data_IF_616405181695
#
_entry.id   IF_616405181695
#
_cell.length_a   1.000
_cell.length_b   1.000
_cell.length_c   1.000
_cell.angle_alpha   90.00
_cell.angle_beta   90.00
_cell.angle_gamma   90.00
#
_symmetry.space_group_name_H-M   'P 1'
#
loop_
_entity.id
_entity.type
_entity.pdbx_description
1 polymer ?
#
# COMPACT_ATOMS: atom_id res chain seq x y z
N UNK A 1 12.12 5.37 -8.07
CA UNK A 1 10.84 6.31 -7.16
C UNK A 1 11.75 6.20 -5.62
N UNK A 2 10.95 7.13 -5.18
CA UNK A 2 11.53 7.85 -3.89
C UNK A 2 10.88 6.78 -2.56
N UNK A 3 11.28 6.46 -1.51
CA UNK A 3 10.25 5.61 -0.73
C UNK A 3 8.89 7.13 -0.02
N UNK A 4 9.36 7.68 -0.19
CA UNK A 4 8.08 8.93 -0.29
C UNK A 4 7.25 9.20 -1.55
N UNK A 5 7.76 8.75 -2.90
CA UNK A 5 6.87 8.48 -3.56
C UNK A 5 6.06 7.45 -3.46
N UNK A 6 6.65 6.50 -2.99
CA UNK A 6 6.16 4.99 -3.26
C UNK A 6 4.67 5.16 -2.13
N UNK A 7 5.12 5.64 -1.12
CA UNK A 7 3.90 5.91 -0.18
C UNK A 7 3.02 6.98 -0.32
N UNK A 8 3.43 7.57 -1.25
CA UNK A 8 2.01 8.64 -2.04
C UNK A 8 1.44 8.03 -3.39
N UNK A 9 2.01 6.99 -3.95
CA UNK A 9 1.43 6.31 -5.10
C UNK A 9 0.44 5.14 -4.40
N UNK A 10 1.09 4.54 -3.16
CA UNK A 10 0.60 3.40 -2.75
C UNK A 10 -1.14 4.12 -1.73
N UNK A 11 -1.01 5.27 -1.28
CA UNK A 11 -2.20 5.97 -0.69
C UNK A 11 -2.90 6.37 -1.63
N UNK A 12 -2.41 7.18 -2.86
CA UNK A 12 -3.33 7.37 -3.93
C UNK A 12 -4.39 6.22 -4.67
N UNK A 13 -3.50 5.13 -4.94
CA UNK A 13 -4.11 3.60 -5.43
C UNK A 13 -5.02 3.23 -4.09
N UNK A 14 -4.73 3.29 -2.85
CA UNK A 14 -5.93 2.65 -2.01
C UNK A 14 -6.99 3.62 -1.93
N UNK A 15 -7.10 5.08 -2.51
CA UNK A 15 -8.26 5.93 -2.10
C UNK A 15 -8.73 5.37 -3.98
N UNK A 16 -8.27 5.34 -4.82
CA UNK A 16 -8.84 4.97 -5.79
C UNK A 16 -9.66 3.59 -6.03
N UNK A 17 -8.64 2.50 -5.22
CA UNK A 17 -9.35 0.78 -5.12
C UNK A 17 -10.43 1.30 -4.28
N UNK A 18 -11.35 2.28 -3.60
CA UNK A 18 -11.94 2.47 -2.64
C UNK A 18 -11.64 1.73 -1.30
N UNK A 19 -10.64 1.06 -1.29
CA UNK A 19 -10.15 0.44 -0.26
C UNK A 19 -10.34 1.64 1.73
N UNK A 20 -11.20 0.79 2.09
CA UNK A 20 -11.10 1.73 3.59
C UNK A 20 -10.06 1.88 4.44
N UNK A 21 -9.33 2.87 4.71
CA UNK A 21 -7.55 2.43 5.15
C UNK A 21 -7.65 3.70 6.64
N UNK A 22 -7.50 3.33 7.17
CA UNK A 22 -6.89 4.20 8.64
C UNK A 22 -5.58 5.71 8.37
N UNK A 23 -6.16 6.47 9.01
CA UNK A 23 -5.21 7.77 8.65
C UNK A 23 -4.45 7.90 10.09
N UNK A 24 -3.50 8.73 10.08
CA UNK A 24 -2.63 9.18 10.94
C UNK A 24 -3.97 10.19 11.99
N UNK A 25 -3.86 10.53 13.32
CA UNK A 25 -4.79 10.77 14.21
C UNK A 25 -4.35 12.79 14.11
N UNK A 26 -3.35 13.35 13.13
CA UNK A 26 -3.00 14.25 13.17
C UNK A 26 -3.49 14.97 12.27
N UNK A 27 -3.71 16.60 12.67
CA UNK A 27 -3.67 17.57 11.49
C UNK A 27 -3.33 17.54 10.12
N UNK A 28 -2.17 16.34 9.70
CA UNK A 28 -2.15 15.94 8.00
C UNK A 28 -3.13 14.36 8.14
N UNK A 29 -3.97 14.41 7.73
CA UNK A 29 -4.67 12.85 7.54
C UNK A 29 -3.66 12.01 6.26
N UNK A 30 -2.69 11.14 6.83
CA UNK A 30 -1.80 10.52 5.50
C UNK A 30 -2.42 9.16 6.34
N UNK A 31 -2.75 8.26 4.78
CA UNK A 31 -2.75 6.67 4.79
C UNK A 31 -1.59 5.73 5.87
N UNK A 32 -2.15 5.47 6.81
CA UNK A 32 -0.93 4.73 7.99
C UNK A 32 -0.27 3.52 7.35
N UNK A 33 0.44 3.84 6.30
CA UNK A 33 1.13 2.94 5.62
C UNK A 33 3.06 2.95 6.17
N UNK A 34 3.17 1.32 6.68
CA UNK A 34 3.85 0.94 6.86
C UNK A 34 5.12 0.20 5.94
N UNK A 35 6.34 0.60 5.42
CA UNK A 35 7.00 -0.46 4.68
C UNK A 35 8.20 -0.90 5.74
N UNK A 36 8.65 -2.16 5.83
CA UNK A 36 9.32 -2.82 6.50
C UNK A 36 10.96 -2.82 6.07
N UNK A 37 11.33 -2.52 5.03
CA UNK A 37 12.34 -2.53 4.17
C UNK A 37 12.28 -1.95 3.03
N UNK A 38 12.25 -0.77 3.05
CA UNK A 38 13.14 0.04 1.97
C UNK A 38 14.20 -0.04 1.58
N UNK A 39 14.20 -1.41 0.34
CA UNK A 39 15.99 -1.62 0.37
C UNK A 39 16.46 -0.01 -0.38
N UNK A 40 17.53 0.04 -0.79
CA UNK A 40 18.39 1.17 -1.47
C UNK A 40 18.30 1.70 -2.63
N UNK A 41 18.03 2.73 -2.76
CA UNK A 41 17.79 3.18 -4.23
C UNK A 41 18.91 2.62 -5.14
N UNK A 42 18.27 2.02 -6.51
CA UNK A 42 19.10 1.98 -7.66
C UNK A 42 19.23 0.83 -8.01
N UNK A 43 18.77 -0.44 -7.21
CA UNK A 43 17.91 -1.73 -8.01
C UNK A 43 16.41 -2.29 -7.80
N UNK A 44 16.24 -2.98 -8.86
CA UNK A 44 14.96 -2.73 -9.00
C UNK A 44 14.54 -3.48 -7.80
N UNK A 45 13.03 -2.96 -6.87
CA UNK A 45 12.22 -3.31 -6.26
C UNK A 45 11.32 -4.41 -6.01
N UNK A 46 12.62 -5.43 -6.20
CA UNK A 46 11.40 -7.24 -6.45
C UNK A 46 10.58 -7.13 -5.16
N UNK A 47 10.55 -6.54 -4.06
CA UNK A 47 10.03 -7.57 -2.90
C UNK A 47 9.98 -6.58 -1.55
N UNK A 48 9.48 -5.11 -1.79
CA UNK A 48 8.83 -4.16 -0.57
C UNK A 48 7.70 -4.62 0.46
N UNK A 49 7.85 -5.34 1.03
CA UNK A 49 7.16 -5.35 1.89
C UNK A 49 5.78 -4.29 2.73
N UNK A 50 4.93 -3.78 2.27
CA UNK A 50 3.90 -3.09 2.31
C UNK A 50 3.19 -3.57 3.47
N UNK A 51 2.77 -3.14 4.61
CA UNK A 51 1.72 -3.00 5.73
C UNK A 51 0.40 -2.02 5.64
N UNK A 52 -0.63 -2.05 5.75
CA UNK A 52 -1.30 -1.30 5.51
C UNK A 52 -2.37 -1.29 6.71
N UNK A 53 -2.82 -0.25 7.48
CA UNK A 53 -4.07 -0.31 8.86
C UNK A 53 -5.33 -0.12 7.96
N UNK A 54 -6.10 -1.09 8.12
CA UNK A 54 -7.77 -0.66 6.99
C UNK A 54 -8.69 -0.56 8.40
N UNK A 55 -9.36 -0.04 7.90
CA UNK A 55 -10.94 0.14 9.07
C UNK A 55 -11.74 -1.05 8.83
N UNK A 56 -11.61 -1.66 7.76
CA UNK A 56 -12.95 -2.77 7.66
C UNK A 56 -11.80 -4.01 7.36
N UNK A 57 -12.23 -5.63 7.54
CA UNK A 57 -11.63 -6.55 7.28
C UNK A 57 -12.00 -6.69 5.98
N UNK A 58 -11.02 -6.94 5.42
CA UNK A 58 -11.16 -7.33 3.95
C UNK A 58 -10.33 -8.18 2.94
N UNK A 59 -10.81 -9.15 2.73
CA UNK A 59 -9.90 -10.60 2.13
C UNK A 59 -9.24 -10.29 1.30
N UNK A 60 -8.10 -10.90 1.22
CA UNK A 60 -6.52 -10.85 0.76
C UNK A 60 -6.67 -10.86 -0.69
N UNK A 61 -7.63 -11.43 -1.37
CA UNK A 61 -7.48 -11.77 -2.82
C UNK A 61 -8.52 -10.46 -3.39
N UNK A 62 -9.31 -10.11 -2.26
CA UNK A 62 -10.84 -8.55 -3.10
C UNK A 62 -9.46 -7.41 -2.64
N UNK A 63 -8.61 -6.98 -1.91
CA UNK A 63 -7.67 -6.31 -1.86
C UNK A 63 -6.38 -5.93 -2.88
N UNK A 64 -5.94 -7.62 -3.51
CA UNK A 64 -5.08 -7.61 -4.38
C UNK A 64 -5.98 -7.42 -5.73
N UNK A 65 -6.83 -7.87 -6.03
CA UNK A 65 -7.53 -6.93 -7.06
C UNK A 65 -8.28 -5.94 -7.48
N UNK A 66 -8.57 -4.82 -6.16
CA UNK A 66 -9.13 -3.53 -6.29
C UNK A 66 -7.52 -2.75 -6.79
N UNK A 67 -6.71 -3.26 -5.40
CA UNK A 67 -5.28 -2.43 -6.09
C UNK A 67 -4.49 -2.57 -6.98
N UNK A 68 -4.63 -3.67 -7.88
CA UNK A 68 -4.38 -3.69 -9.24
C UNK A 68 -5.13 -3.16 -10.42
N UNK A 69 -6.69 -2.83 -10.29
CA UNK A 69 -6.79 -1.67 -11.13
C UNK A 69 -6.76 -0.44 -10.57
N UNK A 70 -6.12 0.11 -9.31
CA UNK A 70 -5.75 1.59 -9.16
C UNK A 70 -4.33 1.66 -9.50
N UNK A 71 -3.73 0.52 -9.45
CA UNK A 71 -1.74 0.84 -9.57
C UNK A 71 -1.34 1.72 -10.74
N UNK A 72 -0.50 2.02 -11.34
CA UNK A 72 -0.16 1.61 -12.19
C UNK A 72 0.61 1.10 -13.32
N UNK A 73 1.22 1.35 -14.23
CA UNK A 73 1.74 0.30 -15.08
C UNK A 73 3.00 0.12 -14.70
N UNK A 74 3.70 -0.93 -13.96
CA UNK A 74 4.87 -0.90 -13.73
C UNK A 74 5.11 -1.52 -12.53
N UNK A 75 3.68 -1.30 -11.93
CA UNK A 75 3.37 -1.64 -9.73
C UNK A 75 2.99 -2.93 -9.70
N UNK A 76 3.60 -4.01 -9.54
CA UNK A 76 2.42 -4.88 -9.30
C UNK A 76 2.22 -5.58 -7.76
N UNK A 77 0.78 -6.31 -7.41
CA UNK A 77 1.07 -6.91 -6.04
C UNK A 77 1.81 -8.07 -6.46
N UNK A 78 2.49 -9.04 -5.91
CA UNK A 78 3.01 -9.91 -5.93
C UNK A 78 1.88 -11.22 -5.09
N UNK A 79 1.77 -10.96 -3.50
CA UNK A 79 1.38 -11.29 -2.71
C UNK A 79 0.26 -10.41 -2.05
N UNK A 80 -0.53 -10.59 -1.23
CA UNK A 80 -0.88 -10.26 -0.17
C UNK A 80 -1.27 -11.30 1.10
N UNK A 81 -1.28 -10.60 2.36
CA UNK A 81 -2.38 -11.53 3.16
C UNK A 81 -2.76 -10.95 4.49
N UNK A 82 -3.90 -11.02 5.09
CA UNK A 82 -4.57 -10.56 6.03
C UNK A 82 -3.44 -11.05 7.35
N UNK A 83 -3.45 -9.72 8.06
CA UNK A 83 -2.80 -9.88 9.49
C UNK A 83 -3.52 -9.67 10.90
N UNK A 84 -4.27 -10.21 11.26
CA UNK A 84 -4.92 -9.94 12.52
C UNK A 84 -3.93 -9.62 13.87
N UNK A 85 -4.28 -8.52 14.49
CA UNK A 85 -3.71 -8.29 15.72
C UNK A 85 -4.07 -9.15 17.09
#
# INVERSE_FOLDING_TARGET
ISHLDLLRLLGRALRRAGIPFATSQGFSKHPRISIERALKLGVESENEKAEFILREDIPADVFKERMRGALPDGIRIKDAAVRRK
#
